data_IF_350710447647
#
_entry.id   IF_350710447647
#
_cell.length_a   1.000
_cell.length_b   1.000
_cell.length_c   1.000
_cell.angle_alpha   90.00
_cell.angle_beta   90.00
_cell.angle_gamma   90.00
#
_symmetry.space_group_name_H-M   'P 1'
#
loop_
_entity.id
_entity.type
_entity.pdbx_description
1 polymer ?
#
# COMPACT_ATOMS: atom_id res chain seq x y z
N UNK A 1 -14.44 1.73 13.53
CA UNK A 1 -13.30 2.72 12.94
C UNK A 1 -12.85 0.99 12.48
N UNK A 2 -12.86 0.42 12.07
CA UNK A 2 -12.31 -0.74 10.92
C UNK A 2 -12.17 -1.02 9.72
N UNK A 3 -11.00 -0.14 9.64
CA UNK A 3 -11.01 -0.35 7.81
C UNK A 3 -9.93 -1.36 7.51
N UNK A 4 -10.54 -2.76 6.92
CA UNK A 4 -9.59 -3.30 6.15
C UNK A 4 -9.59 -2.44 4.35
N UNK A 5 -8.32 -1.44 4.62
CA UNK A 5 -8.26 -0.98 2.92
C UNK A 5 -8.87 -2.16 2.19
N UNK A 6 -10.44 -1.65 1.54
CA UNK A 6 -10.97 -2.62 0.69
C UNK A 6 -10.45 -2.20 -1.14
N UNK A 7 -9.25 -2.31 -1.29
CA UNK A 7 -8.79 -2.21 -2.48
C UNK A 7 -10.11 -2.90 -3.56
N UNK A 8 -11.09 -1.81 -4.01
CA UNK A 8 -11.86 -1.61 -4.78
C UNK A 8 -11.02 -1.35 -6.26
N UNK A 9 -11.04 -2.49 -7.13
CA UNK A 9 -10.61 -2.33 -8.20
C UNK A 9 -11.03 -2.05 -9.42
N UNK A 10 -12.04 -1.15 -9.78
CA UNK A 10 -12.60 -0.51 -10.93
C UNK A 10 -12.37 -1.45 -12.19
N UNK A 11 -13.03 -2.16 -12.63
CA UNK A 11 -13.23 -2.07 -13.82
C UNK A 11 -12.14 -1.97 -15.50
N UNK A 12 -12.21 -0.41 -15.04
CA UNK A 12 -12.25 0.32 -16.10
C UNK A 12 -11.05 1.12 -16.48
N UNK A 13 -10.61 1.55 -15.00
CA UNK A 13 -9.02 2.56 -15.30
C UNK A 13 -7.74 0.86 -16.23
N UNK A 14 -7.91 -0.25 -15.87
CA UNK A 14 -6.50 -0.95 -15.81
C UNK A 14 -6.86 -1.75 -17.72
N UNK A 15 -8.09 -1.39 -18.18
CA UNK A 15 -8.42 -1.85 -19.82
C UNK A 15 -6.68 -1.31 -20.63
N UNK A 16 -6.31 -0.36 -20.18
CA UNK A 16 -5.49 0.23 -21.44
C UNK A 16 -4.17 -0.42 -21.35
N UNK A 17 -3.76 -1.53 -21.31
CA UNK A 17 -2.09 -1.86 -21.19
C UNK A 17 -1.41 -1.11 -19.66
N UNK A 18 -1.85 -0.83 -18.95
CA UNK A 18 -1.22 -0.02 -17.47
C UNK A 18 -0.85 -1.29 -16.45
N UNK A 19 0.34 -1.63 -16.04
CA UNK A 19 0.85 -2.60 -15.62
C UNK A 19 0.79 -2.06 -13.83
N UNK A 20 -0.04 -2.24 -12.41
CA UNK A 20 0.46 -1.68 -11.22
C UNK A 20 0.83 -2.90 -10.57
N UNK A 21 2.08 -2.33 -9.43
CA UNK A 21 2.41 -2.96 -8.19
C UNK A 21 1.53 -2.23 -6.69
N UNK A 22 1.10 -3.58 -6.52
CA UNK A 22 0.51 -3.25 -4.98
C UNK A 22 1.31 -3.98 -3.92
N UNK A 23 1.84 -2.61 -2.58
CA UNK A 23 2.13 -2.77 -1.99
C UNK A 23 1.31 -3.05 -0.46
N UNK A 24 1.74 -3.88 0.28
CA UNK A 24 0.32 -4.15 1.49
C UNK A 24 1.30 -5.02 2.31
N UNK A 25 0.86 -5.26 3.42
CA UNK A 25 1.34 -6.32 4.74
C UNK A 25 0.94 -7.63 4.34
N UNK A 26 2.02 -8.48 4.76
CA UNK A 26 2.00 -9.94 3.61
C UNK A 26 0.76 -10.90 4.22
N UNK A 27 -0.26 -10.68 5.02
CA UNK A 27 -1.84 -11.20 5.42
C UNK A 27 -2.59 -10.23 4.59
N UNK A 28 -2.13 -9.11 4.40
CA UNK A 28 -3.28 -8.07 3.87
C UNK A 28 -3.59 -8.85 2.71
N UNK A 29 -2.54 -9.41 1.79
CA UNK A 29 -2.35 -9.74 0.77
C UNK A 29 -3.03 -11.47 0.23
N UNK A 30 -2.85 -11.92 1.69
CA UNK A 30 -3.24 -13.43 1.88
C UNK A 30 -4.83 -13.35 1.86
N UNK A 31 -5.89 -11.79 1.69
CA UNK A 31 -7.16 -11.66 2.44
C UNK A 31 -7.51 -11.31 0.72
N UNK A 32 -6.86 -10.57 -0.18
CA UNK A 32 -7.61 -10.05 -1.26
C UNK A 32 -8.31 -11.52 -2.21
N UNK A 33 -9.48 -10.70 -2.69
CA UNK A 33 -10.02 -11.86 -3.67
C UNK A 33 -9.71 -12.44 -4.65
N UNK A 34 -9.42 -13.32 -5.47
CA UNK A 34 -8.62 -13.82 -6.44
C UNK A 34 -8.81 -12.93 -7.73
N UNK A 35 -7.40 -12.54 -8.34
CA UNK A 35 -7.57 -11.22 -9.62
C UNK A 35 -7.97 -12.27 -10.47
N UNK A 36 -9.24 -11.10 -11.45
CA UNK A 36 -8.97 -11.69 -12.59
C UNK A 36 -8.17 -12.24 -13.52
N UNK A 37 -8.39 -13.38 -14.02
CA UNK A 37 -7.70 -14.01 -14.78
C UNK A 37 -7.10 -12.76 -16.06
N UNK A 38 -7.88 -11.98 -16.62
CA UNK A 38 -7.94 -10.94 -17.73
C UNK A 38 -6.67 -9.62 -17.35
N UNK A 39 -6.89 -9.58 -15.78
CA UNK A 39 -6.19 -8.64 -15.20
C UNK A 39 -4.76 -8.87 -14.30
N UNK A 40 -4.19 -10.33 -14.20
CA UNK A 40 -3.37 -11.00 -13.55
C UNK A 40 -1.99 -10.34 -14.15
N UNK A 41 -2.29 -10.58 -15.41
CA UNK A 41 -0.83 -10.60 -16.00
C UNK A 41 -0.15 -9.06 -16.04
N UNK A 42 -1.18 -8.38 -15.16
CA UNK A 42 -0.43 -6.75 -14.66
C UNK A 42 -0.80 -6.26 -13.90
N UNK A 43 -0.98 -7.26 -12.71
CA UNK A 43 -0.89 -6.59 -11.28
C UNK A 43 0.67 -7.58 -11.01
N UNK A 44 0.59 -6.56 -10.06
CA UNK A 44 2.06 -7.81 -9.29
C UNK A 44 2.00 -7.25 -8.13
N UNK A 45 1.71 -8.10 -6.87
CA UNK A 45 1.77 -7.72 -5.30
C UNK A 45 3.53 -7.90 -4.66
N UNK A 46 3.23 -7.08 -4.12
CA UNK A 46 4.79 -6.84 -3.22
C UNK A 46 4.43 -6.55 -1.59
N UNK A 47 4.62 -7.97 -1.24
CA UNK A 47 4.43 -8.12 0.33
C UNK A 47 5.70 -6.94 0.87
N UNK A 48 5.07 -6.09 1.98
CA UNK A 48 6.04 -5.96 2.71
C UNK A 48 5.80 -6.02 4.15
N UNK A 49 6.40 -6.52 5.31
CA UNK A 49 5.89 -6.46 6.75
C UNK A 49 5.68 -5.41 7.70
N UNK A 50 5.02 -5.42 8.34
CA UNK A 50 4.85 -4.49 9.12
C UNK A 50 5.79 -4.32 10.16
N UNK A 51 6.69 -2.90 10.02
CA UNK A 51 7.62 -3.27 10.76
C UNK A 51 7.28 -3.29 12.52
N UNK A 52 8.30 -3.98 13.14
CA UNK A 52 8.31 -4.39 14.62
C UNK A 52 8.19 -3.20 15.68
N UNK A 53 7.43 -2.69 16.47
CA UNK A 53 7.39 -2.51 17.17
C UNK A 53 7.21 -2.49 18.87
N UNK A 54 8.30 -2.08 19.72
CA UNK A 54 7.94 -2.55 20.78
C UNK A 54 6.97 -2.66 21.47
N UNK A 55 6.48 -3.54 22.11
CA UNK A 55 5.13 -3.59 23.18
C UNK A 55 3.84 -3.32 22.05
N UNK A 56 4.02 -3.66 20.62
CA UNK A 56 2.90 -4.57 19.83
C UNK A 56 3.49 -5.85 19.52
N UNK A 57 1.63 -6.74 19.69
CA UNK A 57 1.67 -7.82 19.98
C UNK A 57 2.49 -8.61 18.32
N UNK A 58 2.77 -10.02 18.46
CA UNK A 58 3.60 -9.93 16.91
C UNK A 58 2.12 -10.98 16.05
N UNK A 59 2.58 -10.56 14.92
CA UNK A 59 1.26 -11.16 14.03
C UNK A 59 0.53 -10.24 13.48
N UNK A 60 0.40 -8.95 14.13
CA UNK A 60 -0.31 -7.07 14.01
C UNK A 60 -0.23 -7.36 12.16
N UNK A 61 -1.04 -6.64 11.20
CA UNK A 61 -0.49 -6.29 10.34
C UNK A 61 -2.14 -5.79 9.85
N UNK A 62 -2.90 -5.53 10.85
CA UNK A 62 -4.39 -5.15 10.07
C UNK A 62 -4.74 -3.54 11.45
N UNK A 63 -4.98 -3.00 10.76
CA UNK A 63 -5.89 -2.03 12.65
C UNK A 63 -6.93 -3.11 13.45
N UNK A 64 -7.49 -3.94 12.70
CA UNK A 64 -8.40 -4.84 13.13
C UNK A 64 -8.09 -6.18 14.18
N UNK A 65 -6.18 -5.92 13.84
CA UNK A 65 -5.99 -7.12 14.94
C UNK A 65 -5.36 -6.39 16.27
N UNK A 66 -5.70 -5.18 16.52
CA UNK A 66 -4.97 -4.33 17.56
C UNK A 66 -6.24 -3.48 18.28
N UNK A 67 -6.66 -3.54 19.62
CA UNK A 67 -7.01 -3.18 20.48
C UNK A 67 -7.06 -1.70 20.29
N UNK A 68 -8.09 -0.92 20.71
CA UNK A 68 -8.06 0.80 20.27
C UNK A 68 -6.89 1.52 21.17
N UNK A 69 -6.64 1.09 22.37
CA UNK A 69 -5.59 1.64 23.18
C UNK A 69 -4.48 1.23 22.42
N UNK A 70 -4.02 0.83 21.40
CA UNK A 70 -2.63 0.25 21.17
C UNK A 70 -2.55 0.54 19.48
N UNK A 71 -3.65 1.10 19.17
CA UNK A 71 -3.19 2.49 17.98
C UNK A 71 -2.21 2.94 17.35
N UNK A 72 -1.80 3.39 18.43
CA UNK A 72 -0.33 4.73 18.16
C UNK A 72 0.55 3.59 18.37
N UNK A 73 0.69 2.85 18.84
CA UNK A 73 1.93 1.70 18.08
C UNK A 73 1.72 1.17 17.06
N UNK A 74 0.23 0.73 16.16
CA UNK A 74 0.27 -0.02 15.01
C UNK A 74 0.50 1.34 13.76
N UNK A 75 0.43 2.59 14.61
CA UNK A 75 0.54 3.89 13.74
C UNK A 75 2.63 4.20 13.20
N UNK A 76 2.71 3.91 14.43
CA UNK A 76 4.37 3.99 14.83
C UNK A 76 5.33 2.67 13.58
N UNK A 77 4.33 1.53 13.69
CA UNK A 77 4.76 0.77 13.16
C UNK A 77 4.84 1.10 11.44
N UNK A 78 3.16 1.17 11.13
CA UNK A 78 3.12 1.88 9.70
C UNK A 78 3.94 2.60 9.07
N UNK A 79 4.21 3.96 10.29
CA UNK A 79 4.97 5.17 9.69
C UNK A 79 6.39 4.46 9.12
N UNK A 80 6.96 3.65 9.69
CA UNK A 80 8.30 3.11 9.53
C UNK A 80 8.21 2.08 7.94
N UNK A 81 7.15 2.36 6.95
CA UNK A 81 7.17 1.97 6.26
C UNK A 81 7.29 3.15 5.49
N UNK A 82 7.06 4.16 5.96
CA UNK A 82 8.16 5.19 4.77
C UNK A 82 9.46 4.82 4.15
N UNK A 83 10.32 4.91 4.68
CA UNK A 83 11.81 4.25 4.24
C UNK A 83 12.08 3.33 3.44
N UNK A 84 11.03 1.83 3.89
CA UNK A 84 11.38 1.33 2.67
C UNK A 84 10.43 1.13 1.35
N UNK A 85 9.49 2.10 2.00
CA UNK A 85 8.52 2.43 0.33
C UNK A 85 9.57 3.35 -0.39
N UNK A 86 9.98 4.48 0.06
CA UNK A 86 11.00 5.24 -0.74
C UNK A 86 12.00 5.01 -1.26
N UNK A 87 12.73 3.61 -0.73
CA UNK A 87 14.17 2.51 -1.52
C UNK A 87 13.46 1.96 -2.25
N UNK A 88 12.18 1.28 -2.20
CA UNK A 88 11.62 0.57 -3.08
C UNK A 88 11.10 1.61 -4.62
N UNK A 89 10.40 2.54 -4.30
CA UNK A 89 10.60 4.03 -5.81
C UNK A 89 11.51 4.41 -6.38
N UNK A 90 12.51 4.72 -5.01
CA UNK A 90 14.41 4.95 -5.95
C UNK A 90 14.89 3.80 -6.74
N UNK A 91 15.01 2.66 -6.22
CA UNK A 91 15.40 1.59 -7.38
C UNK A 91 14.51 0.98 -8.50
N UNK A 92 12.99 1.56 -8.13
CA UNK A 92 12.30 1.24 -9.42
C UNK A 92 12.73 2.65 -10.57
N UNK A 93 12.73 3.49 -9.91
CA UNK A 93 13.08 4.64 -10.99
C UNK A 93 14.51 5.10 -11.50
N UNK A 94 15.48 4.00 -10.70
CA UNK A 94 17.28 3.86 -11.46
C UNK A 94 17.15 2.65 -11.89
N UNK A 95 16.86 1.73 -12.20
CA UNK A 95 16.30 0.55 -12.86
C UNK A 95 15.24 1.01 -14.36
N UNK A 96 15.26 2.38 -14.29
CA UNK A 96 14.35 2.57 -15.56
C UNK A 96 12.64 2.03 -15.76
N UNK A 97 12.25 1.53 -14.27
CA UNK A 97 11.26 0.94 -13.54
C UNK A 97 10.03 2.00 -13.27
N UNK A 98 10.68 3.65 -13.63
CA UNK A 98 9.54 4.71 -12.72
C UNK A 98 8.31 4.13 -13.24
N UNK A 99 6.96 4.20 -12.22
CA UNK A 99 6.14 4.34 -12.51
C UNK A 99 5.62 5.69 -13.10
N UNK A 100 4.53 5.60 -13.67
CA UNK A 100 3.73 6.71 -14.70
C UNK A 100 2.69 7.28 -13.16
N UNK A 101 2.60 6.52 -12.25
CA UNK A 101 1.43 7.27 -10.89
C UNK A 101 1.66 6.23 -9.77
N UNK A 102 1.67 6.73 -8.64
CA UNK A 102 1.31 6.38 -7.19
C UNK A 102 0.05 6.72 -6.64
N UNK A 103 -0.55 5.72 -6.97
CA UNK A 103 -1.98 5.70 -6.08
C UNK A 103 -2.12 4.97 -4.60
N UNK A 104 -2.16 6.00 -3.93
CA UNK A 104 -2.40 5.46 -2.38
C UNK A 104 -3.20 5.87 -1.68
N UNK A 105 -3.47 5.02 -0.31
CA UNK A 105 -4.60 5.29 0.27
C UNK A 105 -4.49 7.14 1.39
N UNK A 106 -5.71 7.34 2.00
CA UNK A 106 -5.35 8.80 2.84
C UNK A 106 -4.45 8.14 4.48
N UNK A 107 -4.45 7.08 4.64
CA UNK A 107 -3.18 6.58 5.78
C UNK A 107 -1.80 6.90 5.48
N UNK A 108 -1.55 6.54 4.04
CA UNK A 108 -0.54 6.42 3.39
C UNK A 108 0.58 7.90 3.34
N UNK A 109 0.67 9.05 4.21
CA UNK A 109 0.88 9.98 4.32
C UNK A 109 2.32 10.41 4.01
N UNK A 110 3.23 9.44 4.02
CA UNK A 110 4.28 9.31 3.31
C UNK A 110 4.73 8.69 1.99
N UNK A 111 4.04 8.59 1.52
CA UNK A 111 3.47 8.11 -0.06
C UNK A 111 3.76 9.33 -0.95
N UNK A 112 2.92 10.26 -0.87
CA UNK A 112 3.04 11.35 -1.48
C UNK A 112 4.49 12.04 -0.95
N UNK A 113 5.08 12.45 -0.56
CA UNK A 113 6.39 13.16 -0.48
C UNK A 113 7.50 12.12 -1.52
N UNK A 114 7.56 10.61 -0.61
CA UNK A 114 8.31 9.87 -2.02
C UNK A 114 8.12 9.92 -3.04
N UNK A 115 6.94 10.00 -3.73
CA UNK A 115 6.49 10.46 -4.53
C UNK A 115 6.93 11.87 -5.42
N UNK A 116 6.47 12.94 -4.92
CA UNK A 116 7.25 14.11 -5.53
C UNK A 116 9.04 13.98 -5.19
N UNK A 117 9.86 13.32 -4.58
CA UNK A 117 11.02 13.44 -4.56
C UNK A 117 11.38 13.02 -5.53
N UNK A 118 10.71 12.14 -6.34
CA UNK A 118 11.38 11.26 -7.22
C UNK A 118 10.31 11.71 -8.58
N UNK A 119 9.53 12.72 -8.42
CA UNK A 119 8.80 13.32 -9.61
C UNK A 119 7.94 12.37 -10.32
N UNK A 120 7.26 11.78 -9.53
CA UNK A 120 6.75 10.85 -10.24
C UNK A 120 4.54 11.19 -9.64
N UNK A 121 3.76 11.18 -10.72
CA UNK A 121 2.57 12.05 -10.38
C UNK A 121 1.65 10.83 -9.26
N UNK A 122 1.43 11.38 -8.72
CA UNK A 122 0.29 10.63 -7.53
C UNK A 122 -1.03 11.26 -7.06
N UNK A 123 -1.85 10.48 -6.59
CA UNK A 123 -3.25 10.41 -6.49
C UNK A 123 -3.31 9.67 -4.94
N UNK A 124 -4.24 10.19 -4.17
CA UNK A 124 -5.22 9.91 -3.00
C UNK A 124 -6.35 9.52 -3.15
N UNK A 125 -6.60 8.09 -2.99
CA UNK A 125 -8.10 7.50 -2.64
C UNK A 125 -8.21 7.88 -1.60
N UNK A 126 -9.61 9.00 -1.82
CA UNK A 126 -10.19 9.51 -0.26
C UNK A 126 -11.37 7.90 -0.52
N UNK A 127 -11.86 7.22 1.01
CA UNK A 127 -12.83 6.89 1.37
C UNK A 127 -13.92 8.11 1.74
N UNK A 128 -14.63 8.42 0.82
CA UNK A 128 -16.30 8.93 0.96
C UNK A 128 -16.85 8.32 1.98
N UNK A 129 -17.49 8.94 2.59
CA UNK A 129 -18.84 8.24 3.60
C UNK A 129 -20.10 7.88 2.56
N UNK A 130 -20.12 6.67 2.45
CA UNK A 130 -21.60 6.64 1.87
C UNK A 130 -22.82 6.36 2.49
#
# INVERSE_FOLDING_TARGET
LGTCSRAWTSPSAWRRGATASHTSPHRATSRLPPVRSDAAPRLEFVARPLQRVDSLPDGVESTNDVPYEKFELHWMAFDRLAAPFGEFLRTACFEGRSPDWVIFDIFHHWAASAAVERKVPCAVIRLSDA
#
